data_IF_146163659083
#
_entry.id   IF_146163659083
#
_cell.length_a   1.000
_cell.length_b   1.000
_cell.length_c   1.000
_cell.angle_alpha   90.00
_cell.angle_beta   90.00
_cell.angle_gamma   90.00
#
_symmetry.space_group_name_H-M   'P 1'
#
loop_
_entity.id
_entity.type
_entity.pdbx_description
1 polymer ?
#
# COMPACT_ATOMS: atom_id res chain seq x y z
N UNK A 1 23.63 20.67 1.45
CA UNK A 1 23.52 20.17 2.43
C UNK A 1 22.22 19.08 2.51
N UNK A 2 22.44 17.74 2.26
CA UNK A 2 21.35 17.34 2.29
C UNK A 2 20.57 16.76 3.89
N UNK A 3 19.52 16.96 4.17
CA UNK A 3 18.29 16.87 5.40
C UNK A 3 18.67 15.58 5.59
N UNK A 4 19.81 14.85 6.50
CA UNK A 4 19.82 13.67 7.12
C UNK A 4 18.01 13.16 7.18
N UNK A 5 17.58 12.11 6.56
CA UNK A 5 16.41 11.36 7.09
C UNK A 5 16.38 11.20 8.38
N UNK A 6 16.17 11.56 9.58
CA UNK A 6 16.32 10.78 10.97
C UNK A 6 15.79 9.49 11.18
N UNK A 7 14.47 9.61 10.19
CA UNK A 7 13.55 8.08 10.34
C UNK A 7 13.68 7.08 9.14
N UNK A 8 14.82 7.23 8.58
CA UNK A 8 15.02 6.20 7.31
C UNK A 8 16.05 5.40 8.15
N UNK A 9 15.65 4.12 8.08
CA UNK A 9 16.33 2.76 8.26
C UNK A 9 17.13 2.43 7.06
N UNK A 10 16.49 2.29 5.57
CA UNK A 10 16.99 1.55 5.19
C UNK A 10 16.32 1.82 3.59
N UNK A 11 17.30 1.81 2.40
CA UNK A 11 16.57 1.46 1.09
C UNK A 11 16.72 0.47 0.55
N UNK A 12 15.64 -0.45 0.19
CA UNK A 12 15.68 -1.53 -0.93
C UNK A 12 15.36 -1.99 -2.20
N UNK A 13 15.83 -3.01 -3.20
CA UNK A 13 15.16 -2.55 -4.34
C UNK A 13 14.38 -4.03 -4.09
N UNK A 14 13.20 -3.76 -4.29
CA UNK A 14 12.06 -5.24 -4.81
C UNK A 14 11.38 -5.54 -5.94
N UNK A 15 11.82 -6.50 -6.42
CA UNK A 15 11.76 -7.41 -8.29
C UNK A 15 10.61 -8.11 -7.77
N UNK A 16 10.15 -7.54 -8.27
CA UNK A 16 8.21 -8.60 -8.47
C UNK A 16 7.91 -8.24 -10.27
N UNK A 17 7.37 -9.41 -11.06
CA UNK A 17 6.97 -9.17 -12.37
C UNK A 17 7.20 -8.62 -13.50
N UNK A 18 8.76 -8.49 -13.43
CA UNK A 18 9.72 -7.87 -14.71
C UNK A 18 9.62 -6.72 -14.19
N UNK A 19 9.63 -6.05 -12.74
CA UNK A 19 9.53 -5.02 -12.37
C UNK A 19 10.91 -4.65 -11.29
N UNK A 20 11.52 -3.45 -10.95
CA UNK A 20 12.16 -3.14 -10.09
C UNK A 20 11.76 -2.18 -9.42
N UNK A 21 11.28 -1.79 -8.01
CA UNK A 21 11.01 -0.93 -7.09
C UNK A 21 11.86 -0.81 -6.31
N UNK A 22 11.82 0.74 -5.83
CA UNK A 22 13.00 1.03 -5.11
C UNK A 22 12.36 1.19 -3.64
N UNK A 23 12.43 0.81 -2.17
CA UNK A 23 11.69 1.44 -1.06
C UNK A 23 12.71 1.97 -0.35
N UNK A 24 12.07 3.00 0.31
CA UNK A 24 12.74 3.56 1.16
C UNK A 24 12.21 3.65 2.41
N UNK A 25 12.47 2.36 3.65
CA UNK A 25 11.58 1.97 4.54
C UNK A 25 12.42 2.80 6.07
N UNK A 26 11.29 3.85 6.64
CA UNK A 26 11.31 4.09 7.26
C UNK A 26 11.40 3.04 9.03
N UNK A 27 11.98 3.44 10.54
CA UNK A 27 12.23 3.43 11.31
C UNK A 27 10.73 3.01 11.94
N UNK A 28 10.31 1.86 12.59
CA UNK A 28 8.96 1.98 13.68
C UNK A 28 7.49 1.57 12.98
N UNK A 29 7.64 1.58 11.65
CA UNK A 29 6.91 0.64 11.37
C UNK A 29 6.65 -0.70 10.61
N UNK A 30 5.81 -1.19 10.69
CA UNK A 30 5.52 -2.80 10.68
C UNK A 30 6.15 -2.93 9.12
N UNK A 31 6.94 -4.30 9.42
CA UNK A 31 7.56 -4.83 8.30
C UNK A 31 9.08 -3.67 7.90
N UNK A 32 9.55 -3.69 8.88
CA UNK A 32 10.35 -2.23 8.36
C UNK A 32 12.04 -2.64 8.05
N UNK A 33 12.33 -4.29 7.58
CA UNK A 33 13.54 -5.09 7.44
C UNK A 33 13.18 -5.70 5.85
N UNK A 34 12.12 -5.37 5.26
CA UNK A 34 11.78 -5.68 3.81
C UNK A 34 10.69 -5.65 3.54
N UNK A 35 9.76 -5.68 2.27
CA UNK A 35 8.78 -6.38 2.19
C UNK A 35 8.46 -7.61 2.52
N UNK A 36 7.20 -7.72 3.39
CA UNK A 36 7.29 -9.12 4.72
C UNK A 36 6.41 -10.09 3.18
N UNK A 37 6.44 -11.40 3.65
CA UNK A 37 5.40 -12.28 3.14
C UNK A 37 4.29 -12.12 3.33
N UNK A 38 3.70 -11.51 3.60
CA UNK A 38 1.99 -11.21 3.66
C UNK A 38 1.52 -10.36 2.93
N UNK A 39 2.91 -9.43 2.40
CA UNK A 39 2.75 -8.38 1.33
C UNK A 39 2.83 -9.25 -0.23
N UNK A 40 3.96 -10.24 -0.10
CA UNK A 40 4.13 -10.83 -1.38
C UNK A 40 2.83 -11.88 -1.64
N UNK A 41 2.59 -12.57 -0.78
CA UNK A 41 1.67 -13.55 -0.76
C UNK A 41 0.35 -12.87 -1.58
N UNK A 42 -0.26 -12.11 -1.03
CA UNK A 42 -1.32 -10.92 -1.59
C UNK A 42 -1.46 -10.21 -2.71
N UNK A 43 -0.04 -9.79 -3.41
CA UNK A 43 0.21 -9.36 -4.49
C UNK A 43 0.50 -10.73 -5.46
N UNK A 44 0.48 -12.00 -5.38
CA UNK A 44 0.63 -13.14 -6.22
C UNK A 44 -0.65 -13.62 -6.26
N UNK A 45 -1.68 -13.36 -5.15
CA UNK A 45 -2.58 -13.98 -4.94
C UNK A 45 -3.52 -12.91 -6.14
N UNK A 46 -3.85 -11.88 -5.54
CA UNK A 46 -4.09 -10.93 -6.70
C UNK A 46 -3.78 -11.00 -7.93
N UNK A 47 -2.82 -11.34 -8.64
CA UNK A 47 -1.73 -10.94 -9.99
C UNK A 47 -2.81 -12.86 -10.72
N UNK A 48 -2.56 -14.00 -9.86
CA UNK A 48 -2.69 -14.70 -10.57
C UNK A 48 -4.95 -14.83 -10.46
N UNK A 49 -5.47 -14.53 -9.59
CA UNK A 49 -6.66 -14.46 -9.35
C UNK A 49 -7.19 -13.57 -10.82
N UNK A 50 -6.73 -12.37 -10.78
CA UNK A 50 -7.60 -11.59 -11.53
C UNK A 50 -7.76 -11.96 -13.34
N UNK A 51 -9.23 -11.87 -13.55
CA UNK A 51 -9.44 -11.70 -15.30
C UNK A 51 -9.83 -10.63 -15.25
N UNK A 52 -9.79 -9.27 -14.86
CA UNK A 52 -10.00 -8.09 -15.50
C UNK A 52 -9.02 -6.92 -14.77
N UNK A 53 -8.65 -5.98 -14.84
CA UNK A 53 -7.25 -5.48 -14.85
C UNK A 53 -8.63 -3.98 -13.67
N UNK A 54 -7.91 -4.14 -12.79
CA UNK A 54 -9.14 -3.06 -11.97
C UNK A 54 -8.43 -1.70 -11.68
N UNK A 55 -9.50 -0.91 -11.78
CA UNK A 55 -9.40 0.63 -12.52
C UNK A 55 -9.22 1.46 -11.45
N UNK A 56 -9.50 1.14 -10.08
CA UNK A 56 -9.64 1.72 -8.93
C UNK A 56 -9.09 0.66 -7.86
N UNK A 57 -7.95 1.02 -6.91
CA UNK A 57 -7.32 0.14 -6.04
C UNK A 57 -7.53 0.75 -4.92
N UNK A 58 -7.80 0.36 -3.40
CA UNK A 58 -7.87 0.83 -2.11
C UNK A 58 -6.64 0.07 -1.50
N UNK A 59 -5.67 0.66 -0.79
CA UNK A 59 -4.37 -0.04 0.02
C UNK A 59 -4.77 0.43 1.29
N UNK A 60 -5.25 -0.36 2.44
CA UNK A 60 -5.73 0.15 3.69
C UNK A 60 -4.59 -0.39 4.80
N UNK A 61 -3.95 0.61 5.03
CA UNK A 61 -2.87 0.45 6.41
C UNK A 61 -1.77 0.13 5.44
N UNK A 62 -1.60 0.94 4.62
CA UNK A 62 -0.09 1.22 3.31
C UNK A 62 0.83 1.00 4.12
N UNK A 63 1.44 1.34 4.84
CA UNK A 63 2.88 1.58 5.57
C UNK A 63 3.89 2.46 4.77
N UNK A 64 4.58 2.30 4.25
CA UNK A 64 5.82 2.70 3.42
C UNK A 64 4.96 2.80 1.86
N UNK A 65 4.08 1.78 1.33
CA UNK A 65 3.49 1.77 0.32
C UNK A 65 3.78 0.14 -0.69
N UNK A 66 4.44 -0.64 -0.07
CA UNK A 66 5.06 -2.01 -0.80
C UNK A 66 4.06 -2.31 -1.59
N UNK A 67 2.56 -2.67 -1.13
CA UNK A 67 1.83 -3.65 -1.25
C UNK A 67 1.14 -2.22 -3.05
N UNK A 68 0.53 -1.24 -2.58
CA UNK A 68 -0.28 -0.59 -3.45
C UNK A 68 0.57 -0.15 -4.83
N UNK A 69 1.77 0.74 -3.96
CA UNK A 69 2.99 0.87 -5.43
C UNK A 69 3.29 0.05 -5.99
N UNK A 70 3.42 -1.87 -5.32
CA UNK A 70 4.04 -2.78 -6.41
C UNK A 70 2.66 -2.86 -7.43
N UNK A 71 1.41 -3.08 -6.86
CA UNK A 71 -0.07 -3.19 -7.39
C UNK A 71 -0.26 -1.98 -8.76
N UNK A 72 -0.05 -0.83 -8.53
CA UNK A 72 0.59 0.36 -9.66
C UNK A 72 1.50 0.11 -10.63
N UNK A 73 2.66 -0.48 -10.31
CA UNK A 73 3.77 -0.72 -10.92
C UNK A 73 3.24 -2.24 -12.04
N UNK A 74 2.51 -2.99 -11.54
CA UNK A 74 1.83 -3.99 -12.66
C UNK A 74 0.38 -3.13 -13.11
N UNK A 75 -0.22 -2.71 -12.89
CA UNK A 75 -1.97 -2.51 -13.43
C UNK A 75 -1.35 -0.85 -13.38
N UNK A 76 -0.78 -0.39 -14.75
CA UNK A 76 0.28 0.52 -14.63
C UNK A 76 -1.07 2.06 -15.12
N UNK A 77 -2.80 1.26 -15.69
CA UNK A 77 -3.81 2.62 -15.78
C UNK A 77 -4.38 2.81 -14.93
N UNK A 78 -4.42 1.79 -13.99
CA UNK A 78 -5.10 1.77 -12.12
C UNK A 78 -5.15 3.02 -11.93
N UNK A 79 -5.85 3.80 -10.82
CA UNK A 79 -5.90 5.04 -9.62
C UNK A 79 -5.86 4.30 -8.54
N UNK A 80 -4.73 4.62 -7.72
CA UNK A 80 -4.55 3.78 -6.44
C UNK A 80 -4.80 4.89 -5.26
N UNK A 81 -5.72 4.38 -4.62
CA UNK A 81 -5.59 5.04 -3.31
C UNK A 81 -4.94 4.62 -2.21
N UNK A 82 -4.20 5.08 -0.81
CA UNK A 82 -3.21 4.67 -0.37
C UNK A 82 -3.77 5.16 0.98
N UNK A 83 -3.67 4.47 2.26
CA UNK A 83 -4.58 5.14 3.61
C UNK A 83 -3.55 4.40 4.48
N UNK A 84 -3.09 5.30 5.61
CA UNK A 84 -2.74 5.04 6.63
C UNK A 84 -3.00 5.67 8.06
N UNK A 85 -2.99 5.67 9.27
CA UNK A 85 -3.27 6.40 10.35
C UNK A 85 -2.15 6.87 11.08
N UNK A 86 -1.02 6.28 10.41
CA UNK A 86 0.39 6.99 10.64
C UNK A 86 0.75 7.72 9.73
N UNK A 87 1.05 9.05 10.09
CA UNK A 87 1.76 10.16 9.22
C UNK A 87 2.90 9.94 8.74
N UNK A 88 3.61 9.02 9.62
CA UNK A 88 5.29 8.46 8.68
C UNK A 88 5.07 7.51 7.59
N UNK A 89 3.83 6.79 7.61
CA UNK A 89 3.38 5.72 6.46
C UNK A 89 3.18 6.28 5.23
N UNK A 90 2.14 7.61 5.30
CA UNK A 90 1.94 8.55 4.37
C UNK A 90 2.90 9.46 3.67
N UNK A 91 3.96 9.73 4.41
CA UNK A 91 5.15 10.47 4.11
C UNK A 91 5.90 9.74 3.33
N UNK A 92 6.14 8.68 3.58
CA UNK A 92 7.13 7.62 3.20
C UNK A 92 5.94 6.73 1.56
N UNK A 93 5.08 6.73 1.81
CA UNK A 93 4.59 6.33 0.13
C UNK A 93 4.25 7.14 -0.60
N UNK A 94 4.49 8.57 -0.12
CA UNK A 94 4.42 9.66 -1.17
C UNK A 94 5.84 9.52 -1.62
N UNK A 95 6.91 9.55 -0.68
CA UNK A 95 8.78 9.60 -1.21
C UNK A 95 8.81 8.40 -1.95
N UNK A 96 7.82 7.12 -2.07
CA UNK A 96 8.39 6.04 -2.86
C UNK A 96 7.69 5.79 -4.11
N UNK A 97 6.66 6.40 -3.90
CA UNK A 97 5.52 6.86 -5.49
C UNK A 97 6.40 7.54 -6.33
N UNK A 98 6.87 9.10 -6.36
CA UNK A 98 7.56 9.28 -7.24
C UNK A 98 8.79 9.08 -8.44
N UNK A 99 9.97 8.69 -7.28
CA UNK A 99 11.45 7.93 -7.67
C UNK A 99 11.23 6.57 -8.64
N UNK A 100 10.17 6.20 -8.39
CA UNK A 100 9.71 4.62 -8.69
C UNK A 100 9.00 4.70 -10.17
N UNK A 101 9.02 6.53 -10.82
CA UNK A 101 7.80 6.64 -11.96
C UNK A 101 6.12 6.72 -11.86
N UNK A 102 5.93 6.19 -10.09
CA UNK A 102 4.20 6.13 -10.50
C UNK A 102 3.45 7.56 -10.17
N UNK A 103 2.74 7.40 -11.25
CA UNK A 103 1.39 8.76 -10.70
C UNK A 103 -0.03 8.07 -10.83
N UNK A 104 -0.95 9.14 -10.61
CA UNK A 104 -2.36 8.18 -10.06
C UNK A 104 -2.44 8.07 -8.81
N UNK A 105 -1.50 8.18 -7.92
CA UNK A 105 -1.56 8.12 -6.59
C UNK A 105 -1.94 9.00 -5.96
N UNK A 106 -3.13 8.60 -4.92
CA UNK A 106 -3.55 9.45 -3.65
C UNK A 106 -3.27 8.94 -2.49
N UNK A 107 -2.25 9.43 -1.95
CA UNK A 107 -1.48 9.20 -0.47
C UNK A 107 -2.54 10.22 0.72
N UNK A 108 -3.25 9.48 1.39
CA UNK A 108 -3.68 10.71 1.97
C UNK A 108 -3.82 9.43 3.83
N UNK A 109 -4.04 10.15 5.04
CA UNK A 109 -4.28 10.11 6.21
C UNK A 109 -5.34 9.74 6.57
N UNK A 110 -6.07 8.50 7.40
CA UNK A 110 -7.65 8.43 7.53
C UNK A 110 -6.83 6.96 8.59
N UNK A 111 -8.32 6.72 9.23
CA UNK A 111 -8.96 5.57 9.88
C UNK A 111 -9.83 4.50 8.97
N UNK A 112 -8.97 3.51 8.90
CA UNK A 112 -10.00 2.54 7.59
C UNK A 112 -10.61 3.05 6.44
N UNK A 113 -11.84 3.49 6.30
CA UNK A 113 -12.49 3.62 5.25
C UNK A 113 -13.08 5.23 5.21
N UNK A 114 -12.60 5.85 6.58
CA UNK A 114 -13.31 7.09 6.91
C UNK A 114 -13.27 8.15 6.04
N UNK A 115 -11.66 8.23 5.57
CA UNK A 115 -11.60 9.27 5.14
C UNK A 115 -11.16 9.08 3.58
N UNK A 116 -11.99 8.15 3.47
CA UNK A 116 -11.75 7.19 1.65
C UNK A 116 -12.22 8.64 0.88
N UNK A 117 -11.67 8.81 -0.36
CA UNK A 117 -11.41 10.15 -0.84
C UNK A 117 -12.93 9.85 -1.95
N UNK A 118 -12.99 8.39 -2.02
CA UNK A 118 -13.63 7.63 -3.58
C UNK A 118 -14.28 6.48 -2.71
N UNK A 119 -15.11 5.96 -3.59
CA UNK A 119 -15.95 5.15 -3.55
C UNK A 119 -15.99 4.50 -4.69
N UNK A 120 -16.77 2.96 -5.38
CA UNK A 120 -16.68 1.95 -6.04
C UNK A 120 -15.25 1.67 -6.44
N UNK A 121 -14.57 1.36 -5.72
CA UNK A 121 -12.81 0.42 -5.82
C UNK A 121 -13.35 -0.76 -6.61
N UNK A 122 -12.88 -1.14 -7.74
CA UNK A 122 -12.89 -2.70 -8.14
C UNK A 122 -11.72 -3.77 -7.26
N UNK A 123 -10.90 -2.90 -6.85
CA UNK A 123 -10.10 -3.70 -5.59
C UNK A 123 -9.88 -3.26 -4.08
N UNK A 124 -9.81 -3.96 -2.98
CA UNK A 124 -9.39 -3.09 -1.71
C UNK A 124 -8.61 -4.53 -1.29
N UNK A 125 -7.52 -3.95 -0.78
CA UNK A 125 -6.82 -4.51 -0.06
C UNK A 125 -5.82 -4.04 1.02
N UNK A 126 -5.87 -4.86 1.97
CA UNK A 126 -4.97 -4.44 3.19
C UNK A 126 -3.93 -5.81 3.67
N UNK A 127 -3.21 -5.81 3.92
CA UNK A 127 -2.05 -6.56 4.87
C UNK A 127 -2.14 -6.28 5.84
N UNK A 128 -2.92 -6.67 7.18
CA UNK A 128 -3.26 -6.24 8.44
C UNK A 128 -2.29 -7.24 9.06
N UNK A 129 -1.60 -6.54 10.07
CA UNK A 129 -1.13 -6.95 11.08
C UNK A 129 -1.46 -8.28 12.13
N UNK A 130 -1.41 -9.32 12.04
CA UNK A 130 -2.12 -10.27 13.07
C UNK A 130 -2.65 -9.84 14.32
N UNK A 131 -1.85 -8.67 14.67
CA UNK A 131 -1.97 -8.17 16.32
C UNK A 131 -3.08 -7.38 16.36
N UNK A 132 -3.61 -6.80 15.17
CA UNK A 132 -5.00 -6.26 14.81
C UNK A 132 -6.38 -6.61 15.31
N UNK A 133 -6.55 -8.03 15.88
CA UNK A 133 -7.95 -8.22 16.22
C UNK A 133 -8.35 -9.18 15.48
N UNK A 134 -9.45 -9.92 15.52
CA UNK A 134 -10.88 -10.46 14.94
C UNK A 134 -11.72 -9.32 14.67
N UNK A 135 -11.92 -8.95 15.41
CA UNK A 135 -13.27 -6.91 15.49
C UNK A 135 -12.58 -6.50 14.70
N UNK A 136 -11.47 -6.03 14.32
CA UNK A 136 -11.13 -5.20 13.17
C UNK A 136 -10.69 -5.53 11.85
N UNK A 137 -10.32 -6.49 11.80
CA UNK A 137 -10.37 -7.64 10.45
C UNK A 137 -11.89 -7.65 10.03
N UNK A 138 -12.97 -8.38 10.99
CA UNK A 138 -14.34 -8.32 10.60
C UNK A 138 -14.93 -6.87 10.63
N UNK A 139 -14.52 -6.24 11.00
CA UNK A 139 -15.43 -4.41 10.47
C UNK A 139 -14.53 -4.19 9.29
N UNK A 140 -13.33 -4.32 9.06
CA UNK A 140 -12.93 -3.89 7.47
C UNK A 140 -13.31 -5.04 6.65
N UNK A 141 -13.29 -6.34 6.87
CA UNK A 141 -14.37 -7.11 5.31
C UNK A 141 -15.90 -6.73 5.37
N UNK A 142 -16.06 -6.46 6.16
CA UNK A 142 -17.85 -5.96 6.32
C UNK A 142 -18.20 -4.50 5.73
N UNK A 143 -17.27 -3.55 6.26
CA UNK A 143 -17.45 -2.53 5.56
C UNK A 143 -16.41 -2.24 4.09
N UNK A 144 -16.23 -3.18 3.81
CA UNK A 144 -15.74 -3.19 2.36
C UNK A 144 -16.68 -3.20 1.69
N UNK A 145 -17.84 -4.05 2.13
CA UNK A 145 -18.76 -3.87 0.65
C UNK A 145 -19.42 -2.72 0.07
N UNK A 146 -19.43 -1.97 1.08
CA UNK A 146 -20.24 -0.65 1.07
C UNK A 146 -19.09 0.43 0.21
N UNK A 147 -17.53 -0.37 -0.04
CA UNK A 147 -16.61 0.79 -0.89
C UNK A 147 -16.33 0.17 -2.29
N UNK A 148 -16.92 -0.94 -2.39
CA UNK A 148 -17.07 -1.77 -4.05
C UNK A 148 -17.61 -1.38 -5.17
#
# INVERSE_FOLDING_TARGET
MMDEDVYLKKIITFRAWKRSLQFRIPQDLFSSHDVDLGTKFLLRTIVDAQYEIPKKILDLGCGYGPLGLTLKSIFSDSIVHMVDRDALAVEYSLQNGLPNGLTDIDVYGGLGYDDSKMDDFDLIVSNIPGKAGESVISYLLKESVYHL
#
